data_IF_706218933246
#
_entry.id   IF_706218933246
#
_cell.length_a   1.000
_cell.length_b   1.000
_cell.length_c   1.000
_cell.angle_alpha   90.00
_cell.angle_beta   90.00
_cell.angle_gamma   90.00
#
_symmetry.space_group_name_H-M   'P 1'
#
loop_
_entity.id
_entity.type
_entity.pdbx_description
1 polymer ?
#
# COMPACT_ATOMS: atom_id res chain seq x y z
N UNK A 1 42.57 10.90 12.60
CA UNK A 1 41.46 11.00 12.44
C UNK A 1 40.33 10.03 13.09
N UNK A 2 40.00 10.07 14.27
CA UNK A 2 39.10 9.64 15.04
C UNK A 2 37.48 8.76 14.53
N UNK A 3 37.87 7.79 13.62
CA UNK A 3 36.28 7.07 13.69
C UNK A 3 35.53 6.84 14.63
N UNK A 4 34.41 8.05 14.68
CA UNK A 4 33.29 7.99 15.65
C UNK A 4 32.33 6.58 15.67
N UNK A 5 32.84 5.34 16.05
CA UNK A 5 31.99 4.28 15.75
C UNK A 5 30.60 5.07 16.66
N UNK A 6 29.41 5.41 15.84
CA UNK A 6 28.60 5.85 16.42
C UNK A 6 27.92 4.49 16.77
N UNK A 7 27.25 4.62 18.41
CA UNK A 7 26.60 3.52 18.59
C UNK A 7 25.28 3.09 17.88
N UNK A 8 25.11 1.91 17.09
CA UNK A 8 24.12 1.43 16.56
C UNK A 8 22.21 1.39 17.41
N UNK A 9 22.34 3.36 17.69
CA UNK A 9 20.63 3.22 18.09
C UNK A 9 19.92 2.99 16.65
N UNK A 10 18.91 2.15 17.41
CA UNK A 10 17.96 1.32 16.22
C UNK A 10 17.03 2.53 15.83
N UNK A 11 17.53 3.82 15.80
CA UNK A 11 16.67 5.15 15.08
C UNK A 11 16.00 5.27 13.86
N UNK A 12 14.61 4.90 13.95
CA UNK A 12 13.98 5.34 12.93
C UNK A 12 12.80 5.97 12.86
N UNK A 13 12.64 6.82 11.32
CA UNK A 13 11.23 7.43 11.21
C UNK A 13 10.36 6.76 10.87
N UNK A 14 8.81 6.87 10.54
CA UNK A 14 8.13 6.04 9.64
C UNK A 14 6.85 7.76 9.01
N UNK A 15 7.41 7.63 8.02
CA UNK A 15 6.30 8.97 7.31
C UNK A 15 4.92 8.56 6.73
N UNK A 16 4.27 8.94 7.67
CA UNK A 16 2.74 8.68 7.18
C UNK A 16 2.45 7.53 8.53
N UNK A 17 2.68 7.90 9.13
CA UNK A 17 2.86 6.66 10.57
C UNK A 17 1.41 6.72 11.28
N UNK A 18 0.58 7.48 11.15
CA UNK A 18 -0.84 7.43 11.48
C UNK A 18 -1.29 7.00 10.68
N UNK A 19 -1.30 6.79 8.99
CA UNK A 19 -1.92 5.75 8.55
C UNK A 19 -2.53 4.32 9.15
N UNK A 20 -3.09 3.85 8.13
CA UNK A 20 -3.33 2.08 8.21
C UNK A 20 -1.80 1.20 8.37
N UNK A 21 -1.36 1.23 7.27
CA UNK A 21 -0.43 0.61 7.45
C UNK A 21 1.08 1.01 8.27
N UNK A 22 1.18 2.33 8.63
CA UNK A 22 2.20 3.14 9.33
C UNK A 22 2.46 2.88 10.35
N UNK A 23 0.90 2.48 11.26
CA UNK A 23 0.38 2.40 12.29
C UNK A 23 1.16 1.06 12.58
N UNK A 24 0.71 -0.15 12.15
CA UNK A 24 1.04 -1.51 12.38
C UNK A 24 2.74 -1.37 12.14
N UNK A 25 3.49 -0.70 11.41
CA UNK A 25 4.72 -0.56 11.33
C UNK A 25 4.93 -0.42 12.30
N UNK A 26 4.68 1.09 12.81
CA UNK A 26 5.12 2.03 14.62
C UNK A 26 5.73 0.59 15.68
N UNK A 27 3.90 0.20 15.54
CA UNK A 27 3.65 -0.74 16.98
C UNK A 27 5.01 -2.31 16.82
N UNK A 28 5.29 -2.59 15.78
CA UNK A 28 5.86 -3.81 15.70
C UNK A 28 7.52 -3.05 15.57
N UNK A 29 7.64 -1.95 15.53
CA UNK A 29 8.98 -1.32 15.71
C UNK A 29 9.96 -0.85 16.81
N UNK A 30 8.09 -0.32 17.70
CA UNK A 30 8.23 -0.52 18.91
C UNK A 30 8.60 -1.87 19.79
N UNK A 31 7.82 -2.65 19.41
CA UNK A 31 8.20 -3.97 20.40
C UNK A 31 9.39 -4.55 19.72
N UNK A 32 10.23 -4.34 18.86
CA UNK A 32 11.64 -4.63 18.60
C UNK A 32 12.70 -3.59 18.97
N UNK A 33 12.18 -2.97 19.62
CA UNK A 33 13.16 -2.07 20.68
C UNK A 33 13.81 -0.75 19.61
N UNK A 34 13.01 -0.28 18.64
CA UNK A 34 13.22 0.97 18.01
C UNK A 34 13.26 1.90 18.61
N UNK A 35 14.01 3.11 18.35
CA UNK A 35 13.54 4.80 19.13
C UNK A 35 12.65 4.89 17.64
N UNK A 36 11.32 5.21 17.78
CA UNK A 36 10.41 5.16 16.80
C UNK A 36 9.95 6.26 16.98
N UNK A 37 10.38 7.89 15.65
CA UNK A 37 10.08 8.96 15.03
C UNK A 37 8.60 8.48 14.24
N UNK A 38 7.57 9.31 14.44
CA UNK A 38 6.40 9.38 13.71
C UNK A 38 6.30 11.09 12.68
N UNK A 39 6.30 10.90 11.32
CA UNK A 39 6.19 11.86 10.97
C UNK A 39 4.79 11.93 9.90
N UNK A 40 3.77 12.70 10.64
CA UNK A 40 2.08 12.71 9.80
C UNK A 40 1.64 14.39 9.60
N UNK A 41 0.83 14.41 9.20
CA UNK A 41 -0.15 15.74 9.03
C UNK A 41 -1.29 15.75 10.07
N UNK A 42 -1.05 14.59 10.67
CA UNK A 42 -2.01 14.68 11.82
C UNK A 42 -2.14 13.63 13.14
N UNK A 43 -2.69 13.47 14.08
CA UNK A 43 -2.33 12.38 14.91
C UNK A 43 -2.98 11.96 15.13
N UNK A 44 -4.07 10.90 14.33
CA UNK A 44 -5.04 10.21 14.32
C UNK A 44 -5.50 8.93 15.99
N UNK A 45 -4.22 8.75 16.52
CA UNK A 45 -3.83 8.05 17.78
C UNK A 45 -3.20 8.54 18.56
N UNK A 46 -3.04 8.16 19.72
CA UNK A 46 -1.61 7.57 20.87
C UNK A 46 -0.70 7.07 20.17
N UNK A 47 0.78 7.58 20.28
CA UNK A 47 1.47 5.92 20.48
C UNK A 47 2.70 5.99 21.32
N UNK A 48 2.40 5.30 22.60
CA UNK A 48 2.88 5.26 23.72
C UNK A 48 4.91 4.76 22.97
N UNK A 49 5.72 5.44 23.18
CA UNK A 49 6.55 5.34 23.10
C UNK A 49 7.18 5.43 21.96
N UNK A 50 6.43 6.35 20.88
CA UNK A 50 7.01 7.33 19.97
C UNK A 50 7.19 8.32 20.03
N UNK A 51 8.19 9.28 19.56
CA UNK A 51 8.09 10.45 19.21
C UNK A 51 7.21 11.11 17.99
N UNK A 52 5.80 11.96 18.42
CA UNK A 52 4.91 12.20 17.36
C UNK A 52 5.39 13.91 16.77
N UNK A 53 5.54 14.23 15.45
CA UNK A 53 5.71 14.96 14.71
C UNK A 53 4.78 15.44 13.58
N UNK A 54 3.92 16.75 14.18
CA UNK A 54 2.94 17.19 12.87
C UNK A 54 3.63 17.82 11.70
N UNK A 55 3.56 17.88 10.47
CA UNK A 55 3.72 18.37 9.69
C UNK A 55 3.49 17.97 8.17
N UNK A 56 3.53 18.55 7.29
CA UNK A 56 3.84 18.52 5.60
C UNK A 56 5.00 17.60 5.47
N UNK A 57 5.14 16.77 4.80
CA UNK A 57 6.37 16.25 4.17
C UNK A 57 7.05 16.92 2.96
N UNK A 58 5.67 17.80 2.46
CA UNK A 58 6.66 18.85 1.44
C UNK A 58 7.13 19.81 1.95
N UNK A 59 7.34 20.14 3.25
CA UNK A 59 7.41 20.71 3.95
C UNK A 59 9.05 20.34 4.75
N UNK A 60 9.99 20.69 3.99
CA UNK A 60 11.60 19.49 4.34
C UNK A 60 11.97 20.83 5.88
N UNK A 61 12.32 21.78 6.39
CA UNK A 61 12.24 22.06 7.36
C UNK A 61 11.16 21.34 8.42
N UNK A 62 9.37 20.86 8.57
CA UNK A 62 9.42 20.08 8.89
C UNK A 62 9.29 18.57 9.66
N UNK A 63 10.54 18.15 7.95
CA UNK A 63 10.74 17.22 8.31
C UNK A 63 12.35 16.70 9.16
N UNK A 64 12.85 17.69 9.28
CA UNK A 64 14.25 17.59 10.22
C UNK A 64 14.13 17.40 11.17
N UNK A 65 13.54 18.03 11.90
CA UNK A 65 13.47 17.64 13.65
C UNK A 65 12.92 15.72 13.81
N UNK A 66 11.88 14.87 12.68
CA UNK A 66 11.91 14.19 13.09
C UNK A 66 12.60 13.10 12.50
N UNK A 67 13.67 13.34 11.53
CA UNK A 67 14.74 12.57 11.09
C UNK A 67 16.11 12.99 11.89
N UNK A 68 16.06 14.16 12.88
CA UNK A 68 17.26 13.96 13.94
C UNK A 68 17.73 12.09 14.68
N UNK A 69 19.31 12.30 14.07
CA UNK A 69 19.78 10.98 14.41
C UNK A 69 18.96 9.79 13.97
N UNK A 70 18.33 9.74 12.85
CA UNK A 70 17.68 8.81 12.32
C UNK A 70 18.50 7.95 11.46
N UNK A 71 18.92 6.43 11.43
CA UNK A 71 19.64 6.01 10.24
C UNK A 71 18.61 5.61 9.25
N UNK A 72 17.59 5.46 9.38
CA UNK A 72 16.69 4.46 9.02
C UNK A 72 14.99 5.39 8.73
N UNK A 73 14.65 5.64 7.23
CA UNK A 73 13.49 6.25 7.43
C UNK A 73 12.26 5.13 6.20
N UNK A 74 11.36 5.15 7.19
CA UNK A 74 9.90 4.47 6.05
C UNK A 74 8.79 5.63 5.42
N UNK A 75 9.01 5.24 4.47
CA UNK A 75 8.12 6.13 3.61
C UNK A 75 6.48 5.78 3.18
N UNK A 76 5.81 5.77 4.32
CA UNK A 76 3.93 4.89 4.14
C UNK A 76 3.64 6.17 3.37
N UNK A 77 3.38 7.51 3.60
CA UNK A 77 2.54 8.56 3.02
C UNK A 77 2.13 8.12 1.79
N UNK A 78 0.92 8.39 1.37
CA UNK A 78 0.64 8.55 0.06
C UNK A 78 -1.23 8.70 0.45
N UNK A 79 -1.71 9.70 -0.42
CA UNK A 79 -3.43 10.05 0.10
C UNK A 79 -3.82 8.66 -0.28
N UNK A 80 -5.24 8.27 0.19
CA UNK A 80 -6.44 7.22 -0.30
C UNK A 80 -6.21 6.89 -1.73
N UNK A 81 -6.15 6.07 -2.01
CA UNK A 81 -6.21 5.18 -3.35
C UNK A 81 -7.36 5.59 -4.06
N UNK A 82 -8.26 5.59 -3.41
CA UNK A 82 -10.43 6.03 -3.60
C UNK A 82 -10.34 7.57 -3.96
N UNK A 83 -9.24 8.43 -3.48
CA UNK A 83 -9.43 9.91 -3.75
C UNK A 83 -9.03 10.11 -5.32
N UNK A 84 -10.09 11.03 -6.02
CA UNK A 84 -9.91 11.51 -6.94
C UNK A 84 -9.35 12.50 -7.66
N UNK A 85 -8.22 13.61 -5.71
CA UNK A 85 -7.92 14.59 -6.09
C UNK A 85 -6.33 14.34 -6.76
N UNK A 86 -6.00 14.92 -8.02
CA UNK A 86 -5.20 14.43 -9.31
C UNK A 86 -4.00 15.72 -7.93
N UNK A 87 -4.14 16.47 -8.22
CA UNK A 87 -3.19 17.79 -7.46
C UNK A 87 -2.50 17.13 -5.99
N UNK A 88 -3.30 15.86 -5.29
CA UNK A 88 -3.00 15.96 -3.95
C UNK A 88 -2.01 15.02 -4.27
N UNK A 89 -2.04 14.20 -5.29
CA UNK A 89 -1.49 12.99 -5.54
C UNK A 89 -0.49 13.45 -5.98
N UNK A 90 0.09 14.14 -7.03
CA UNK A 90 1.17 14.72 -7.33
C UNK A 90 2.10 15.49 -6.67
N UNK A 91 1.00 16.30 -5.43
CA UNK A 91 1.78 17.15 -4.96
C UNK A 91 2.41 15.89 -3.21
N UNK A 92 1.69 14.98 -2.82
CA UNK A 92 2.34 13.76 -1.58
C UNK A 92 3.36 13.12 -2.58
N UNK A 93 3.07 12.09 -3.38
CA UNK A 93 3.72 11.28 -4.04
C UNK A 93 5.32 11.02 -4.67
N UNK A 94 4.41 12.66 -5.49
CA UNK A 94 5.95 13.25 -6.26
C UNK A 94 6.97 14.31 -5.48
N UNK A 95 6.39 15.62 -5.33
CA UNK A 95 6.84 16.59 -4.78
C UNK A 95 7.33 16.00 -3.07
N UNK A 96 6.59 15.72 -2.39
CA UNK A 96 6.51 15.21 -1.26
C UNK A 96 7.57 14.13 -0.88
N UNK A 97 7.63 13.47 -2.07
CA UNK A 97 8.96 12.16 -1.70
C UNK A 97 10.31 13.11 -2.26
N UNK A 98 10.33 14.00 -3.27
CA UNK A 98 11.34 15.05 -3.82
C UNK A 98 11.93 15.43 -2.16
N UNK A 99 11.48 16.33 -1.36
CA UNK A 99 11.64 16.45 0.24
C UNK A 99 11.54 16.18 1.17
N UNK A 100 11.80 14.11 1.15
CA UNK A 100 11.63 13.21 1.62
C UNK A 100 12.90 13.34 1.34
N UNK A 101 13.66 12.81 -0.02
CA UNK A 101 14.86 12.36 -0.19
C UNK A 101 15.72 13.49 0.17
N UNK A 102 15.44 14.94 -0.17
CA UNK A 102 16.29 15.89 0.22
C UNK A 102 16.48 15.97 1.68
N UNK A 103 15.48 15.91 2.48
CA UNK A 103 15.75 15.81 3.68
C UNK A 103 16.15 14.88 4.60
N UNK A 104 16.52 13.48 4.15
CA UNK A 104 16.69 12.33 4.77
C UNK A 104 18.71 12.86 4.10
N UNK A 105 18.71 13.23 2.96
CA UNK A 105 20.08 13.38 2.27
C UNK A 105 20.84 14.60 3.45
N UNK A 106 20.49 15.34 3.40
CA UNK A 106 20.75 16.71 4.68
C UNK A 106 20.66 15.99 6.07
N UNK A 107 19.59 15.41 6.59
CA UNK A 107 19.86 14.56 7.88
C UNK A 107 20.84 13.67 8.17
N UNK A 108 21.20 13.04 6.97
CA UNK A 108 22.67 12.16 7.16
C UNK A 108 22.11 10.47 7.06
N UNK A 109 20.38 10.57 7.00
CA UNK A 109 19.51 9.17 7.02
C UNK A 109 20.53 8.06 5.73
N UNK A 110 20.53 7.02 6.12
CA UNK A 110 21.42 6.08 5.68
C UNK A 110 20.36 5.19 4.52
N UNK A 111 18.92 4.86 5.68
CA UNK A 111 18.40 4.06 4.62
C UNK A 111 17.09 4.40 4.53
N UNK A 112 16.43 3.94 2.88
CA UNK A 112 14.85 4.80 2.89
C UNK A 112 14.18 3.86 2.01
N UNK A 113 13.26 2.93 3.30
CA UNK A 113 12.63 1.91 3.08
C UNK A 113 10.87 2.37 1.97
N UNK A 114 10.35 2.76 0.97
CA UNK A 114 9.53 3.22 0.47
C UNK A 114 8.53 2.01 0.32
N UNK A 115 7.29 2.36 0.71
CA UNK A 115 6.04 1.33 0.48
C UNK A 115 5.60 1.72 -0.93
N UNK A 116 5.92 1.09 -1.76
CA UNK A 116 5.42 1.29 -2.97
C UNK A 116 3.90 0.46 -3.24
N UNK A 117 3.27 0.01 -4.57
CA UNK A 117 1.79 -0.39 -5.00
C UNK A 117 2.37 -1.73 -6.00
N UNK A 118 1.76 -2.42 -5.85
CA UNK A 118 1.99 -3.93 -7.00
C UNK A 118 0.99 -3.50 -8.16
N UNK A 119 0.28 -2.39 -7.47
CA UNK A 119 -0.18 -1.14 -9.13
C UNK A 119 1.00 -0.64 -10.07
N UNK A 120 1.85 -0.16 -9.76
CA UNK A 120 2.56 0.30 -10.93
C UNK A 120 2.85 -0.42 -11.88
N UNK A 121 2.88 -1.71 -12.29
CA UNK A 121 2.94 -2.05 -13.04
C UNK A 121 1.78 -2.97 -13.74
N UNK A 122 0.45 -2.62 -13.10
CA UNK A 122 -0.82 -3.45 -13.00
C UNK A 122 -1.35 -2.14 -14.48
N UNK A 123 -2.03 -2.68 -15.52
CA UNK A 123 -2.89 -1.60 -16.39
C UNK A 123 -4.04 -2.60 -16.79
N UNK A 124 -4.62 -3.21 -15.73
CA UNK A 124 -6.25 -3.29 -16.08
C UNK A 124 -6.16 -4.89 -16.91
N UNK A 125 -4.69 -5.48 -17.60
CA UNK A 125 -5.10 -6.60 -17.48
C UNK A 125 -4.30 -7.86 -17.02
N UNK A 126 -4.33 -8.81 -17.33
CA UNK A 126 -3.89 -10.61 -16.60
C UNK A 126 -2.52 -10.14 -16.46
N UNK A 127 -2.51 -10.44 -15.28
CA UNK A 127 -1.24 -10.68 -14.71
C UNK A 127 -0.88 -11.84 -13.38
N UNK A 128 -0.27 -12.78 -14.16
CA UNK A 128 -0.13 -14.31 -13.84
C UNK A 128 1.08 -14.26 -12.96
N UNK A 129 1.20 -14.27 -11.79
CA UNK A 129 2.69 -14.74 -11.44
C UNK A 129 3.41 -13.60 -11.60
N UNK A 130 3.00 -12.51 -11.49
CA UNK A 130 4.07 -11.36 -12.01
C UNK A 130 5.38 -11.20 -11.28
N UNK A 131 6.47 -10.69 -11.86
CA UNK A 131 7.58 -10.68 -11.14
C UNK A 131 7.87 -8.62 -11.16
N UNK A 132 9.16 -8.89 -10.41
CA UNK A 132 9.41 -7.37 -9.97
C UNK A 132 9.82 -6.53 -11.30
N UNK A 133 10.42 -7.30 -12.27
CA UNK A 133 11.09 -6.37 -13.70
C UNK A 133 10.14 -6.62 -14.43
N UNK A 134 8.76 -7.00 -14.36
CA UNK A 134 7.25 -6.28 -15.03
C UNK A 134 7.73 -4.78 -15.34
N UNK A 135 7.62 -4.07 -16.69
CA UNK A 135 7.18 -2.84 -16.68
C UNK A 135 6.98 -1.91 -16.04
N UNK A 136 6.59 -1.35 -15.47
CA UNK A 136 5.57 -0.32 -14.86
C UNK A 136 4.83 0.18 -16.13
N UNK A 137 3.08 0.40 -15.87
CA UNK A 137 1.84 0.24 -16.71
C UNK A 137 2.62 1.96 -17.63
N UNK A 138 2.13 1.56 -18.80
CA UNK A 138 2.41 2.49 -19.56
C UNK A 138 0.84 3.22 -19.97
N UNK A 139 -0.04 2.61 -19.00
CA UNK A 139 -1.55 3.76 -19.15
C UNK A 139 -1.97 3.39 -17.33
N UNK A 140 -1.35 3.68 -16.82
CA UNK A 140 -1.79 3.65 -15.17
C UNK A 140 -3.55 3.75 -15.59
N UNK A 141 -4.13 3.52 -14.20
CA UNK A 141 -5.33 3.12 -14.19
C UNK A 141 -6.16 4.03 -13.36
N UNK A 142 -5.09 4.99 -12.95
CA UNK A 142 -5.70 5.65 -12.20
C UNK A 142 -4.27 6.79 -11.18
N UNK A 143 -4.75 7.80 -10.86
CA UNK A 143 -4.10 8.87 -10.95
C UNK A 143 -3.35 8.62 -9.08
N UNK A 144 -3.44 7.51 -8.45
CA UNK A 144 -2.69 6.64 -7.82
C UNK A 144 -1.96 6.04 -8.38
N UNK A 145 -2.11 4.90 -9.60
CA UNK A 145 -1.03 4.13 -9.91
C UNK A 145 0.20 5.53 -10.78
N UNK A 146 -0.61 6.05 -10.99
CA UNK A 146 0.31 7.30 -12.25
C UNK A 146 1.77 7.47 -11.00
N UNK A 147 0.95 8.37 -10.42
CA UNK A 147 1.94 8.84 -9.03
C UNK A 147 2.66 8.13 -8.18
N UNK A 148 2.27 6.41 -8.14
CA UNK A 148 2.95 5.34 -7.51
C UNK A 148 4.35 5.14 -8.35
N UNK A 149 4.22 5.18 -9.62
CA UNK A 149 5.18 4.64 -10.44
C UNK A 149 6.02 5.72 -10.33
N UNK A 150 5.88 6.80 -10.60
CA UNK A 150 6.91 8.25 -10.34
C UNK A 150 7.60 8.30 -9.00
N UNK A 151 6.73 8.10 -7.95
CA UNK A 151 7.27 8.27 -6.79
C UNK A 151 8.28 6.73 -6.08
N UNK A 152 8.04 5.79 -7.12
CA UNK A 152 9.14 4.47 -6.96
C UNK A 152 10.41 4.52 -7.63
N UNK A 153 10.02 5.32 -8.92
CA UNK A 153 11.20 5.75 -10.20
C UNK A 153 11.81 6.51 -8.55
N UNK A 154 11.62 7.69 -8.01
CA UNK A 154 12.32 8.35 -7.54
C UNK A 154 13.07 8.11 -6.36
N UNK A 155 12.64 7.36 -5.75
CA UNK A 155 13.01 6.63 -4.34
C UNK A 155 14.15 5.87 -4.74
N UNK A 156 14.00 4.74 -5.87
CA UNK A 156 15.23 3.90 -6.31
C UNK A 156 16.21 4.43 -7.33
N UNK A 157 15.87 5.82 -8.08
CA UNK A 157 16.97 6.44 -8.65
C UNK A 157 17.77 7.11 -7.39
N UNK A 158 17.45 7.22 -6.49
CA UNK A 158 18.06 8.38 -5.25
C UNK A 158 19.05 7.31 -4.69
N UNK A 159 18.68 5.78 -5.10
CA UNK A 159 20.04 5.12 -4.22
C UNK A 159 21.27 5.02 -4.59
N UNK A 160 22.46 5.75 -3.70
CA UNK A 160 23.66 6.11 -3.72
C UNK A 160 24.66 5.29 -3.04
N UNK A 161 25.03 4.63 -3.48
CA UNK A 161 26.40 3.64 -2.52
C UNK A 161 27.34 4.45 -1.94
N UNK A 162 27.89 5.32 -2.97
CA UNK A 162 29.01 6.24 -2.51
C UNK A 162 28.58 7.40 -1.52
N UNK A 163 27.21 7.43 -1.56
CA UNK A 163 26.82 8.44 -0.72
C UNK A 163 26.15 7.94 0.61
N UNK A 164 26.47 6.63 0.80
CA UNK A 164 25.82 6.00 1.52
C UNK A 164 24.04 5.98 1.80
N UNK A 165 23.44 6.09 0.78
CA UNK A 165 21.98 6.39 0.44
C UNK A 165 21.91 5.04 -0.21
N UNK A 166 21.06 4.17 0.58
CA UNK A 166 20.35 2.99 0.55
C UNK A 166 18.92 3.14 0.13
N UNK A 167 18.44 2.69 -1.01
CA UNK A 167 16.55 2.77 -1.16
C UNK A 167 16.46 1.19 -1.04
N UNK A 168 14.81 0.79 -0.90
CA UNK A 168 14.31 0.06 -1.33
C UNK A 168 12.68 0.15 -1.84
N UNK A 169 12.18 -0.55 -2.24
CA UNK A 169 11.04 -0.47 -2.63
C UNK A 169 9.82 -1.65 -2.27
N UNK A 170 9.02 -1.42 -1.42
CA UNK A 170 7.93 -2.50 -1.02
C UNK A 170 6.91 -2.57 -1.42
N UNK A 171 6.31 -3.43 -3.00
CA UNK A 171 5.37 -3.52 -4.01
C UNK A 171 3.99 -4.59 -2.95
N UNK A 172 3.41 -4.19 -2.17
CA UNK A 172 2.47 -4.64 -1.76
C UNK A 172 0.86 -4.90 -2.65
N UNK A 173 0.08 -5.99 -2.41
CA UNK A 173 -1.14 -5.81 -3.12
C UNK A 173 -2.31 -6.21 -1.83
N UNK A 174 -3.31 -5.46 -2.04
CA UNK A 174 -4.59 -5.58 -1.62
C UNK A 174 -3.92 -5.51 0.14
N UNK A 175 -3.60 -4.61 0.62
CA UNK A 175 -3.68 -5.31 2.00
C UNK A 175 -4.65 -4.88 2.96
N UNK A 176 -4.95 -5.63 3.55
CA UNK A 176 -6.13 -5.76 4.53
C UNK A 176 -5.88 -6.36 5.72
N UNK A 177 -6.53 -5.90 6.93
CA UNK A 177 -6.26 -6.20 8.71
C UNK A 177 -7.12 -5.67 9.38
N UNK A 178 -6.49 -5.83 10.67
CA UNK A 178 -7.65 -4.75 11.59
C UNK A 178 -7.45 -3.71 11.23
N UNK A 179 -8.19 -2.65 11.50
CA UNK A 179 -8.39 -1.25 11.30
C UNK A 179 -8.01 -0.63 10.00
N UNK A 180 -8.33 -1.60 8.93
CA UNK A 180 -8.28 -1.24 7.68
C UNK A 180 -9.42 -0.32 7.56
N UNK A 181 -9.09 0.75 6.46
CA UNK A 181 -10.00 2.17 6.74
C UNK A 181 -11.27 2.04 5.31
N UNK A 182 -10.42 1.10 4.38
CA UNK A 182 -10.67 0.66 2.72
C UNK A 182 -11.48 -0.41 2.73
N UNK A 183 -10.97 -1.96 2.93
CA UNK A 183 -11.81 -2.71 2.30
C UNK A 183 -12.81 -3.27 2.72
N UNK A 184 -12.74 -3.81 4.09
CA UNK A 184 -13.93 -3.88 5.41
C UNK A 184 -14.89 -3.42 5.32
N UNK A 185 -14.75 -2.07 5.48
CA UNK A 185 -16.14 -0.73 5.37
C UNK A 185 -16.94 -1.18 4.33
N UNK A 186 -15.78 -0.53 3.24
CA UNK A 186 -16.28 -0.77 1.60
C UNK A 186 -17.67 -1.83 1.39
N UNK A 187 -16.41 -3.03 1.57
CA UNK A 187 -17.29 -4.48 1.72
C UNK A 187 -18.85 -3.95 2.08
N UNK A 188 -18.39 -3.79 3.35
CA UNK A 188 -19.84 -3.80 4.43
C UNK A 188 -21.16 -2.90 3.94
N UNK A 189 -20.65 -1.60 3.41
CA UNK A 189 -21.59 -0.52 3.00
C UNK A 189 -22.27 -1.07 1.61
N UNK A 190 -21.09 -1.97 1.02
CA UNK A 190 -21.98 -2.11 -0.40
C UNK A 190 -22.90 -3.34 -0.33
N UNK A 191 -22.93 -4.58 0.71
CA UNK A 191 -23.83 -5.40 1.03
C UNK A 191 -24.53 -4.71 1.49
N UNK A 192 -24.47 -4.08 2.67
CA UNK A 192 -26.00 -3.22 2.96
C UNK A 192 -26.56 -2.48 1.82
N UNK A 193 -25.66 -2.11 0.86
CA UNK A 193 -26.92 -1.67 -0.10
C UNK A 193 -27.45 -2.27 -1.17
N UNK A 194 -27.19 -3.51 -0.34
CA UNK A 194 -27.67 -4.69 -1.50
C UNK A 194 -26.91 -4.97 -2.71
N UNK A 195 -25.62 -4.44 -2.91
CA UNK A 195 -24.74 -4.37 -4.31
C UNK A 195 -23.45 -5.38 -4.35
N UNK A 196 -23.44 -5.84 -3.24
CA UNK A 196 -22.35 -7.58 -3.24
C UNK A 196 -23.15 -8.74 -3.22
N UNK A 197 -24.07 -8.76 -4.16
CA UNK A 197 -24.70 -10.09 -4.54
C UNK A 197 -24.12 -10.13 -5.73
N UNK A 198 -22.96 -9.54 -6.80
CA UNK A 198 -22.91 -9.88 -8.08
C UNK A 198 -21.98 -9.95 -8.26
N UNK A 199 -21.13 -11.43 -8.79
CA UNK A 199 -19.87 -11.78 -9.21
C UNK A 199 -19.71 -11.33 -10.79
N UNK A 200 -18.93 -10.33 -11.15
CA UNK A 200 -18.27 -9.96 -11.96
C UNK A 200 -17.61 -11.27 -13.20
N UNK A 201 -18.21 -11.69 -13.83
CA UNK A 201 -17.40 -12.93 -14.82
C UNK A 201 -17.56 -14.20 -14.33
N UNK A 202 -16.75 -14.81 -14.61
CA UNK A 202 -16.85 -15.97 -13.71
C UNK A 202 -16.58 -16.56 -12.23
N UNK A 203 -15.99 -15.33 -11.66
CA UNK A 203 -15.60 -15.61 -10.21
C UNK A 203 -13.83 -16.01 -10.38
N UNK A 204 -13.59 -16.65 -11.78
CA UNK A 204 -12.54 -17.36 -11.58
C UNK A 204 -11.11 -16.88 -11.14
N UNK A 205 -11.13 -15.65 -11.54
CA UNK A 205 -10.37 -14.37 -11.11
C UNK A 205 -8.99 -14.51 -9.76
N UNK A 206 -7.49 -14.85 -9.85
CA UNK A 206 -6.91 -15.05 -9.10
C UNK A 206 -6.60 -13.37 -8.66
N UNK A 207 -6.28 -13.44 -7.38
CA UNK A 207 -5.66 -11.73 -7.11
C UNK A 207 -4.84 -12.22 -5.54
N UNK A 208 -3.92 -11.34 -5.31
CA UNK A 208 -3.19 -10.90 -4.19
C UNK A 208 -4.45 -10.11 -3.10
N UNK A 209 -4.59 -11.18 -1.79
CA UNK A 209 -4.81 -10.22 -0.49
C UNK A 209 -3.84 -10.34 0.24
N UNK A 210 -2.89 -8.85 0.91
CA UNK A 210 -1.74 -9.09 1.86
C UNK A 210 -2.48 -8.76 3.08
N UNK A 211 -1.63 -9.60 4.31
CA UNK A 211 -1.99 -9.61 5.30
C UNK A 211 -1.58 -8.21 6.06
N UNK A 212 -1.92 -7.42 6.80
CA UNK A 212 -0.96 -6.29 7.23
C UNK A 212 0.28 -5.92 7.64
N UNK A 213 0.36 -7.30 8.79
CA UNK A 213 1.39 -7.52 9.63
C UNK A 213 2.37 -8.61 8.96
N UNK A 214 2.46 -9.54 7.23
CA UNK A 214 3.14 -9.49 6.40
C UNK A 214 3.53 -8.43 5.67
N UNK A 215 2.97 -7.60 5.53
CA UNK A 215 3.38 -6.26 4.59
C UNK A 215 4.20 -5.39 5.83
N UNK A 216 4.35 -5.39 6.80
CA UNK A 216 5.37 -4.71 7.79
C UNK A 216 6.38 -5.72 8.04
N UNK A 217 6.19 -7.10 8.22
CA UNK A 217 7.44 -8.07 8.16
C UNK A 217 8.32 -8.07 6.94
N UNK A 218 7.41 -7.62 6.18
CA UNK A 218 8.38 -7.67 4.70
C UNK A 218 9.19 -5.92 4.93
N UNK A 219 8.76 -4.61 5.41
CA UNK A 219 9.54 -3.30 5.56
C UNK A 219 10.38 -3.83 6.00
N UNK A 220 10.48 -4.76 7.43
CA UNK A 220 11.57 -4.21 8.55
C UNK A 220 12.53 -5.58 7.93
N UNK A 221 12.37 -6.27 6.95
CA UNK A 221 13.22 -7.27 6.71
C UNK A 221 13.93 -6.36 5.28
N UNK A 222 13.13 -5.81 4.63
CA UNK A 222 14.03 -5.25 3.59
C UNK A 222 15.24 -4.10 4.50
N UNK A 223 14.49 -3.24 5.59
CA UNK A 223 15.55 -2.40 6.61
C UNK A 223 16.68 -3.28 6.99
N UNK A 224 16.48 -4.44 7.38
CA UNK A 224 17.31 -5.33 8.15
C UNK A 224 18.78 -5.91 6.57
N UNK A 225 18.08 -6.03 6.13
CA UNK A 225 19.46 -6.24 5.07
C UNK A 225 19.25 -5.50 3.78
N UNK A 226 19.37 -4.15 3.68
CA UNK A 226 19.16 -2.57 3.28
C UNK A 226 20.97 -2.31 3.66
N UNK A 227 21.96 -3.25 2.93
CA UNK A 227 23.32 -2.71 3.41
C UNK A 227 24.12 -2.68 2.40
N UNK A 228 25.39 -2.02 2.46
CA UNK A 228 25.87 -1.45 0.69
C UNK A 228 26.22 -2.19 -0.04
N UNK A 229 26.22 -3.61 0.43
CA UNK A 229 26.77 -5.14 -0.51
C UNK A 229 25.90 -5.69 -0.77
N UNK A 230 24.31 -5.16 -0.54
CA UNK A 230 23.30 -6.47 -0.92
C UNK A 230 22.77 -5.55 -1.95
N UNK A 231 22.52 -6.91 -2.39
CA UNK A 231 21.75 -6.94 -3.95
C UNK A 231 20.17 -6.17 -4.18
N UNK A 232 19.57 -5.99 -2.62
CA UNK A 232 17.97 -5.39 -3.03
C UNK A 232 18.15 -3.73 -3.01
N UNK A 233 19.39 -3.12 -2.81
CA UNK A 233 19.52 -2.18 -3.04
C UNK A 233 19.14 -1.13 -4.11
N UNK A 234 18.24 0.01 -4.57
CA UNK A 234 17.78 0.07 -5.77
C UNK A 234 16.63 -0.51 -6.28
N UNK A 235 16.66 -1.41 -5.50
CA UNK A 235 15.14 -2.51 -6.23
C UNK A 235 14.04 -1.82 -5.88
N UNK A 236 12.90 -2.92 -6.73
CA UNK A 236 11.89 -3.25 -5.51
C UNK A 236 11.33 -4.48 -5.55
N UNK A 237 10.45 -4.88 -4.31
CA UNK A 237 10.40 -6.05 -3.77
C UNK A 237 8.80 -6.50 -4.08
N UNK A 238 7.93 -7.40 -4.41
CA UNK A 238 7.11 -7.82 -4.49
C UNK A 238 6.76 -8.57 -3.18
N UNK A 239 5.50 -7.56 -1.84
CA UNK A 239 5.52 -8.53 -0.29
C UNK A 239 3.60 -8.87 -0.16
N UNK A 240 3.82 -9.99 -0.88
CA UNK A 240 2.46 -10.69 -0.89
C UNK A 240 2.02 -11.94 -0.29
N UNK A 241 0.95 -12.45 0.33
CA UNK A 241 0.47 -13.80 1.47
C UNK A 241 1.30 -14.92 1.17
N UNK A 242 1.85 -15.15 -0.36
CA UNK A 242 1.98 -15.83 -1.15
C UNK A 242 0.97 -17.22 -1.16
N UNK A 243 -0.05 -16.96 -0.90
CA UNK A 243 -1.63 -17.65 -1.22
C UNK A 243 -2.61 -16.98 -2.47
N UNK A 244 -2.50 -16.48 -3.03
CA UNK A 244 -3.31 -16.07 -4.53
C UNK A 244 -4.52 -16.83 -4.51
N UNK A 245 -5.48 -16.03 -4.29
CA UNK A 245 -6.97 -16.56 -3.71
C UNK A 245 -7.93 -16.22 -4.95
N UNK A 246 -9.15 -16.42 -5.13
CA UNK A 246 -10.11 -16.38 -6.10
C UNK A 246 -10.35 -14.78 -5.39
N UNK A 247 -10.51 -13.13 -5.80
CA UNK A 247 -11.17 -12.16 -5.49
C UNK A 247 -12.69 -12.53 -4.83
N UNK A 248 -13.58 -13.23 -5.61
CA UNK A 248 -14.98 -13.44 -5.23
C UNK A 248 -14.98 -14.22 -3.48
N UNK A 249 -14.15 -15.54 -3.97
CA UNK A 249 -14.37 -16.37 -2.63
C UNK A 249 -13.52 -15.16 -1.40
N UNK A 250 -12.45 -14.21 -1.41
CA UNK A 250 -12.12 -13.58 -0.44
C UNK A 250 -13.35 -12.67 0.54
N UNK A 251 -13.73 -12.12 -1.07
CA UNK A 251 -15.32 -11.18 -0.34
C UNK A 251 -16.51 -11.97 0.02
N UNK A 252 -16.31 -12.87 -0.12
CA UNK A 252 -17.58 -13.74 0.32
C UNK A 252 -17.03 -14.12 2.02
N UNK A 253 -15.78 -14.75 2.19
CA UNK A 253 -15.46 -15.22 3.37
C UNK A 253 -15.12 -13.94 4.26
N UNK A 254 -14.96 -12.95 4.20
CA UNK A 254 -15.14 -11.41 5.00
C UNK A 254 -16.53 -11.34 5.34
N UNK A 255 -17.31 -11.12 4.04
CA UNK A 255 -18.82 -10.92 4.50
C UNK A 255 -19.61 -11.99 5.31
N UNK A 256 -19.31 -13.03 4.85
CA UNK A 256 -20.30 -14.43 5.72
C UNK A 256 -19.58 -14.48 7.29
N UNK A 257 -18.66 -13.96 7.25
CA UNK A 257 -17.80 -13.60 8.89
C UNK A 257 -18.51 -13.02 9.29
N UNK A 258 -18.84 -11.73 8.83
CA UNK A 258 -19.61 -10.66 9.26
C UNK A 258 -20.98 -10.47 9.12
N UNK A 259 -21.68 -12.16 8.69
CA UNK A 259 -23.37 -12.26 9.04
C UNK A 259 -23.37 -11.47 7.87
N UNK A 260 -23.05 -11.40 6.62
CA UNK A 260 -24.18 -10.97 5.36
C UNK A 260 -23.93 -11.84 4.59
N UNK A 261 -24.67 -11.45 3.61
CA UNK A 261 -24.74 -13.11 2.21
C UNK A 261 -23.42 -12.87 1.36
N UNK A 262 -23.20 -13.96 0.99
CA UNK A 262 -22.41 -14.35 0.04
C UNK A 262 -22.80 -13.73 -1.34
N UNK A 263 -21.63 -13.19 -2.64
CA UNK A 263 -22.15 -13.08 -3.74
C UNK A 263 -22.79 -14.18 -4.20
N UNK A 264 -23.58 -14.46 -5.57
CA UNK A 264 -24.44 -15.63 -5.64
C UNK A 264 -24.64 -15.22 -7.04
N UNK A 265 -24.69 -14.25 -7.40
CA UNK A 265 -25.33 -14.05 -9.17
C UNK A 265 -23.98 -13.53 -9.96
N UNK A 266 -23.75 -14.51 -11.28
CA UNK A 266 -23.10 -13.89 -12.04
C UNK A 266 -23.24 -12.95 -13.29
N UNK A 267 -22.41 -11.82 -13.45
CA UNK A 267 -22.91 -11.10 -14.16
C UNK A 267 -21.46 -11.05 -15.60
N UNK A 268 -21.81 -11.40 -16.78
CA UNK A 268 -21.09 -11.46 -17.59
C UNK A 268 -19.83 -10.22 -17.82
N UNK A 269 -18.75 -10.34 -17.77
CA UNK A 269 -17.55 -9.41 -17.84
C UNK A 269 -17.78 -8.42 -18.86
N UNK A 270 -18.09 -8.42 -20.29
CA UNK A 270 -18.50 -7.48 -21.44
C UNK A 270 -20.05 -6.81 -21.01
N UNK A 271 -20.79 -7.72 -20.23
CA UNK A 271 -21.70 -6.88 -20.21
C UNK A 271 -21.06 -5.52 -19.39
N UNK A 272 -21.06 -5.88 -17.96
CA UNK A 272 -20.23 -5.27 -17.02
C UNK A 272 -19.68 -3.95 -17.35
N UNK A 273 -18.51 -4.47 -18.20
CA UNK A 273 -17.70 -3.61 -18.62
C UNK A 273 -18.42 -2.66 -19.61
N UNK A 274 -19.43 -2.92 -20.93
CA UNK A 274 -20.15 -1.97 -21.89
C UNK A 274 -21.01 -1.00 -20.62
N UNK A 275 -21.77 -1.72 -19.51
CA UNK A 275 -22.16 -0.38 -19.01
C UNK A 275 -21.64 0.22 -18.39
N UNK A 276 -20.12 0.24 -17.86
CA UNK A 276 -19.27 0.81 -16.90
C UNK A 276 -18.43 2.04 -18.49
N UNK A 277 -18.26 1.26 -19.31
CA UNK A 277 -17.80 2.25 -20.35
C UNK A 277 -18.99 3.65 -20.94
N UNK A 278 -20.20 2.95 -20.76
CA UNK A 278 -21.26 3.76 -21.07
C UNK A 278 -21.39 4.54 -20.33
N UNK A 279 -21.41 4.82 -19.41
CA UNK A 279 -21.78 5.41 -17.77
C UNK A 279 -20.59 6.37 -17.65
N UNK A 280 -19.59 6.16 -17.79
CA UNK A 280 -18.22 7.00 -18.09
C UNK A 280 -18.52 8.24 -19.31
N UNK A 281 -18.97 7.41 -20.30
CA UNK A 281 -19.11 8.15 -21.74
C UNK A 281 -19.74 9.29 -21.73
N UNK A 282 -21.42 8.78 -21.12
CA UNK A 282 -22.07 9.75 -20.22
C UNK A 282 -21.86 10.76 -19.37
N UNK A 283 -20.98 10.28 -18.31
CA UNK A 283 -20.49 11.82 -17.14
C UNK A 283 -19.48 12.50 -18.41
N UNK A 284 -18.93 12.29 -19.31
CA UNK A 284 -17.92 12.88 -19.98
C UNK A 284 -18.76 14.61 -20.38
N UNK A 285 -20.13 13.87 -21.24
CA UNK A 285 -21.12 14.57 -21.85
C UNK A 285 -21.92 15.51 -21.32
N UNK A 286 -21.93 14.99 -19.91
CA UNK A 286 -23.00 15.81 -18.80
C UNK A 286 -22.25 16.32 -17.75
N UNK A 287 -20.45 16.34 -18.03
CA UNK A 287 -19.82 16.93 -16.97
C UNK A 287 -19.89 18.71 -16.97
N UNK A 288 -20.15 19.06 -18.17
CA UNK A 288 -20.67 20.38 -18.39
C UNK A 288 -21.35 20.99 -17.42
N UNK A 289 -22.95 20.07 -17.14
CA UNK A 289 -24.01 20.46 -16.69
C UNK A 289 -24.53 20.11 -15.26
N UNK A 290 -23.90 18.97 -14.69
CA UNK A 290 -24.16 18.26 -13.64
C UNK A 290 -22.56 17.02 -13.24
N UNK A 291 -21.79 17.70 -12.50
CA UNK A 291 -21.03 16.74 -11.38
C UNK A 291 -21.47 15.55 -11.32
N UNK A 292 -21.57 14.44 -12.06
CA UNK A 292 -22.18 13.35 -11.51
C UNK A 292 -20.87 12.11 -11.88
N UNK A 293 -19.96 12.03 -10.49
CA UNK A 293 -19.10 10.42 -10.42
C UNK A 293 -19.47 9.50 -10.32
N UNK A 294 -19.42 8.41 -11.38
CA UNK A 294 -19.95 6.92 -11.47
C UNK A 294 -19.16 6.33 -10.79
N UNK A 295 -19.45 5.96 -9.59
CA UNK A 295 -18.67 5.04 -8.46
C UNK A 295 -18.85 3.63 -9.31
N UNK A 296 -19.13 3.48 -10.36
CA UNK A 296 -19.09 2.33 -11.27
C UNK A 296 -17.79 2.33 -12.77
N UNK A 297 -16.28 2.55 -12.27
CA UNK A 297 -16.00 2.74 -13.56
C UNK A 297 -15.17 1.02 -14.49
N UNK A 298 -14.74 1.79 -15.42
CA UNK A 298 -14.40 0.46 -16.03
C UNK A 298 -13.10 0.11 -15.70
N UNK A 299 -12.91 0.88 -14.70
CA UNK A 299 -11.08 0.13 -14.06
C UNK A 299 -11.87 -0.17 -12.61
N UNK A 300 -12.52 -0.13 -12.21
CA UNK A 300 -13.09 -1.16 -10.88
C UNK A 300 -13.84 -2.76 -11.54
N UNK A 301 -14.17 -2.37 -12.75
CA UNK A 301 -14.46 -3.86 -13.07
C UNK A 301 -13.33 -4.84 -13.49
N UNK A 302 -12.53 -3.80 -14.58
CA UNK A 302 -11.15 -4.74 -14.56
C UNK A 302 -10.44 -5.60 -13.53
N UNK A 303 -10.31 -4.88 -12.67
CA UNK A 303 -9.66 -5.43 -11.11
C UNK A 303 -10.67 -6.23 -10.14
N UNK A 304 -11.92 -6.07 -10.52
CA UNK A 304 -12.54 -7.25 -9.79
C UNK A 304 -13.03 -7.88 -10.32
N UNK A 305 -12.62 -8.19 -12.16
CA UNK A 305 -12.74 -9.02 -13.20
C UNK A 305 -11.54 -9.71 -14.15
N UNK A 306 -10.42 -9.41 -13.72
CA UNK A 306 -9.30 -9.81 -14.28
C UNK A 306 -8.10 -10.46 -13.66
N UNK A 307 -7.42 -11.26 -13.57
CA UNK A 307 -6.22 -11.82 -12.90
C UNK A 307 -5.16 -10.71 -12.17
N UNK A 308 -4.65 -10.68 -11.18
CA UNK A 308 -3.52 -9.98 -10.95
C UNK A 308 -2.80 -10.31 -9.12
N UNK A 309 -2.45 -11.50 -9.60
CA UNK A 309 -1.31 -12.27 -8.27
C UNK A 309 0.44 -11.73 -9.09
N UNK A 310 1.21 -12.00 -7.90
CA UNK A 310 2.85 -11.64 -8.37
C UNK A 310 3.45 -12.63 -7.02
N UNK A 311 4.31 -13.12 -7.85
CA UNK A 311 5.74 -13.57 -7.14
C UNK A 311 6.64 -12.95 -6.09
N UNK A 312 6.27 -13.45 -5.03
CA UNK A 312 7.44 -12.81 -4.11
C UNK A 312 9.05 -13.89 -4.06
N UNK A 313 8.63 -14.43 -4.73
CA UNK A 313 10.17 -15.69 -4.90
C UNK A 313 11.40 -14.42 -4.83
N UNK A 314 11.36 -13.33 -5.21
CA UNK A 314 12.54 -12.49 -5.56
C UNK A 314 13.19 -12.62 -3.55
N UNK A 315 11.86 -11.72 -3.00
CA UNK A 315 11.82 -11.68 -1.11
C UNK A 315 12.30 -12.56 -0.92
N UNK A 316 11.72 -13.90 -1.17
CA UNK A 316 11.82 -15.37 -0.25
C UNK A 316 13.29 -15.49 -0.83
N UNK A 317 14.18 -14.99 -1.92
CA UNK A 317 15.60 -15.35 -1.84
C UNK A 317 16.45 -14.22 -1.39
N UNK A 318 16.24 -12.85 -1.48
CA UNK A 318 16.66 -11.48 -1.26
C UNK A 318 16.92 -11.28 0.46
N UNK A 319 15.67 -11.27 1.51
CA UNK A 319 15.21 -10.93 2.16
C UNK A 319 14.99 -12.35 3.27
N UNK A 320 15.00 -13.58 2.53
CA UNK A 320 14.34 -14.50 3.82
C UNK A 320 12.80 -13.95 3.82
N UNK A 321 11.65 -13.43 3.18
CA UNK A 321 10.79 -13.13 3.22
C UNK A 321 9.89 -14.54 3.36
N UNK A 322 8.91 -15.00 4.26
CA UNK A 322 8.27 -15.74 4.49
C UNK A 322 7.04 -15.07 5.00
N UNK A 323 5.91 -15.27 4.84
CA UNK A 323 3.93 -14.79 5.35
C UNK A 323 4.05 -15.25 6.63
N UNK A 324 4.33 -14.52 8.05
CA UNK A 324 3.79 -14.14 9.17
C UNK A 324 2.56 -15.16 9.59
N UNK A 325 1.77 -14.91 9.12
CA UNK A 325 0.55 -15.29 8.98
C UNK A 325 -0.76 -15.60 7.47
N UNK A 326 -0.97 -16.38 7.94
CA UNK A 326 -2.17 -16.84 6.69
C UNK A 326 -3.03 -16.52 6.62
N UNK A 327 -3.72 -16.67 5.17
CA UNK A 327 -4.80 -15.86 4.62
C UNK A 327 -5.82 -16.08 5.50
N UNK A 328 -6.35 -17.29 6.24
CA UNK A 328 -7.53 -17.66 6.60
C UNK A 328 -7.29 -16.89 8.17
N UNK A 329 -6.23 -17.28 8.81
CA UNK A 329 -5.99 -16.27 10.16
C UNK A 329 -6.58 -14.57 9.96
N UNK A 330 -5.42 -14.55 8.84
CA UNK A 330 -5.41 -13.15 8.73
C UNK A 330 -6.48 -12.10 8.61
N UNK A 331 -7.62 -13.41 7.52
CA UNK A 331 -9.35 -12.67 7.60
C UNK A 331 -9.87 -12.95 9.18
N UNK A 332 -9.76 -13.96 9.82
CA UNK A 332 -10.16 -14.31 10.98
C UNK A 332 -10.16 -12.87 12.18
N UNK A 333 -8.79 -12.59 12.32
CA UNK A 333 -8.47 -11.68 13.08
C UNK A 333 -9.14 -9.76 12.67
N UNK A 334 -8.52 -10.23 11.34
CA UNK A 334 -9.61 -8.76 10.49
C UNK A 334 -11.16 -8.16 10.87
N UNK A 335 -11.59 -9.60 11.04
CA UNK A 335 -13.69 -9.63 11.17
C UNK A 335 -13.66 -9.91 12.29
N UNK A 336 -12.76 -10.30 13.98
CA UNK A 336 -12.92 -9.71 15.12
C UNK A 336 -12.77 -8.20 15.61
N UNK A 337 -11.76 -8.09 14.89
CA UNK A 337 -11.92 -6.32 15.00
C UNK A 337 -12.88 -5.44 14.54
N UNK A 338 -13.94 -6.02 13.83
CA UNK A 338 -15.13 -5.27 12.97
C UNK A 338 -16.03 -5.37 13.46
N UNK A 339 -16.51 -5.86 15.36
CA UNK A 339 -17.85 -6.14 15.63
C UNK A 339 -19.07 -4.80 15.29
N UNK A 340 -18.91 -3.72 15.58
CA UNK A 340 -20.14 -2.62 14.97
C UNK A 340 -20.21 -2.94 13.47
N UNK A 341 -19.35 -3.67 12.44
CA UNK A 341 -19.87 -3.94 11.20
C UNK A 341 -20.71 -5.24 10.84
N UNK A 342 -20.89 -5.61 12.13
CA UNK A 342 -21.67 -6.97 12.05
C UNK A 342 -23.15 -6.98 11.99
N UNK A 343 -23.37 -7.76 10.63
CA UNK A 343 -25.05 -7.53 10.79
C UNK A 343 -25.63 -7.43 11.44
N UNK A 344 -26.69 -6.85 11.59
CA UNK A 344 -27.23 -5.84 13.12
C UNK A 344 -26.90 -6.19 14.66
N UNK A 345 -25.38 -5.40 14.41
CA UNK A 345 -24.56 -4.68 15.05
C UNK A 345 -25.08 -3.31 15.31
#
# INVERSE_FOLDING_TARGET
MTTRVRPSTKRCCVIGGSGFLGRHLVEKLLHRGYCVSVFDIRQSYEMPGATFHLGDLCNKQALLPALKDASLVFHCASPAPSSDDRELFERVNIQGTRTVIQACLEAGVQKLVLTSSASVVFEGKDIKNGQEDLPYAKKPIDYYTETKIEQEKLVLQACDREKDFLTVAIRPHGIFGPRDPQLVPILVDTARRGKMKFIIGDGTNLVDFTFVENVVHGHILAAEHLRPDSPICGKPYHITNDEPVRFWDFMSEVLVALGYAAPRFHLPYFVVYGLALLLWFLSLILRPVMSFRPTFTPMRVALAGTHHFYSCDRAKRDLGYKPVVCLKEGIERTVQSYPHLRKGA
#
